data_IF_780845828260
#
_entry.id   IF_780845828260
#
_cell.length_a   1.000
_cell.length_b   1.000
_cell.length_c   1.000
_cell.angle_alpha   90.00
_cell.angle_beta   90.00
_cell.angle_gamma   90.00
#
_symmetry.space_group_name_H-M   'P 1'
#
loop_
_entity.id
_entity.type
_entity.pdbx_description
1 polymer ?
#
# COMPACT_ATOMS: atom_id res chain seq x y z
N UNK A 1 -56.93 3.12 -52.88
CA UNK A 1 -55.84 2.74 -52.64
C UNK A 1 -54.45 3.12 -52.30
N UNK A 2 -54.44 3.55 -50.54
CA UNK A 2 -53.30 4.22 -50.13
C UNK A 2 -52.63 2.97 -50.02
N UNK A 3 -51.56 2.52 -50.04
CA UNK A 3 -50.83 1.76 -49.58
C UNK A 3 -49.75 2.20 -48.49
N UNK A 4 -50.11 2.14 -47.37
CA UNK A 4 -48.92 2.86 -45.97
C UNK A 4 -47.64 1.62 -45.91
N UNK A 5 -46.68 2.31 -46.53
CA UNK A 5 -45.62 1.39 -45.68
C UNK A 5 -44.61 1.65 -44.80
N UNK A 6 -44.84 0.96 -43.54
CA UNK A 6 -44.50 0.79 -42.38
C UNK A 6 -42.98 0.57 -42.30
N UNK A 7 -42.29 1.80 -42.21
CA UNK A 7 -41.26 1.38 -42.30
C UNK A 7 -40.21 1.15 -40.63
N UNK A 8 -40.48 -0.12 -40.07
CA UNK A 8 -39.81 -0.09 -38.92
C UNK A 8 -38.22 0.17 -38.49
N UNK A 9 -38.04 0.76 -38.35
CA UNK A 9 -36.40 1.32 -38.13
C UNK A 9 -36.24 0.69 -36.34
N UNK A 10 -35.46 -0.39 -36.75
CA UNK A 10 -34.99 -1.39 -35.51
C UNK A 10 -33.64 -0.35 -35.04
N UNK A 11 -33.86 0.63 -34.38
CA UNK A 11 -32.88 0.68 -33.24
C UNK A 11 -32.08 -0.60 -32.95
N UNK A 12 -31.27 -0.53 -33.11
CA UNK A 12 -30.28 -1.82 -32.68
C UNK A 12 -29.11 -0.78 -31.49
N UNK A 13 -29.87 -0.78 -30.04
CA UNK A 13 -28.72 0.03 -28.88
C UNK A 13 -28.03 -0.58 -29.00
N UNK A 14 -26.98 -0.63 -29.33
CA UNK A 14 -25.27 -0.88 -29.25
C UNK A 14 -25.01 -0.95 -27.33
N UNK A 15 -25.65 -1.89 -26.65
CA UNK A 15 -24.93 -2.10 -25.39
C UNK A 15 -23.30 -2.40 -25.42
N UNK A 16 -22.97 -0.96 -25.34
CA UNK A 16 -21.81 -1.00 -25.01
C UNK A 16 -21.46 -1.45 -23.69
N UNK A 17 -20.98 -2.85 -23.76
CA UNK A 17 -20.89 -3.39 -22.21
C UNK A 17 -19.32 -2.44 -21.93
N UNK A 18 -19.49 -2.00 -20.66
CA UNK A 18 -18.45 -1.04 -19.75
C UNK A 18 -17.64 -2.24 -19.34
N UNK A 19 -16.21 -2.39 -19.96
CA UNK A 19 -15.20 -3.01 -19.34
C UNK A 19 -15.47 -3.33 -17.88
N UNK A 20 -15.04 -4.77 -17.62
CA UNK A 20 -15.02 -4.83 -16.09
C UNK A 20 -13.28 -4.44 -15.91
N UNK A 21 -12.98 -3.65 -14.84
CA UNK A 21 -11.78 -2.92 -14.56
C UNK A 21 -12.01 -3.00 -13.08
N UNK A 22 -11.14 -3.98 -12.53
CA UNK A 22 -11.04 -4.02 -11.08
C UNK A 22 -9.05 -3.23 -10.61
N UNK A 23 -8.94 -2.49 -9.69
CA UNK A 23 -7.69 -2.33 -8.94
C UNK A 23 -7.60 -2.87 -7.52
N UNK A 24 -6.44 -3.13 -6.97
CA UNK A 24 -6.29 -3.73 -5.89
C UNK A 24 -5.00 -2.94 -5.71
N UNK A 25 -4.72 -1.87 -4.71
CA UNK A 25 -3.89 -1.94 -3.83
C UNK A 25 -3.50 -2.56 -3.01
N UNK A 26 -1.63 -2.85 -2.84
CA UNK A 26 -1.03 -3.98 -2.45
C UNK A 26 -1.04 -3.76 -1.02
N UNK A 27 -0.75 -2.38 -0.19
CA UNK A 27 -1.35 -2.37 0.81
C UNK A 27 -2.33 -2.10 1.61
N UNK A 28 -3.59 -2.76 1.10
CA UNK A 28 -4.44 -2.91 1.55
C UNK A 28 -4.98 -4.08 1.53
N UNK A 29 -4.38 -5.23 0.83
CA UNK A 29 -4.50 -6.73 1.14
C UNK A 29 -4.73 -6.82 2.28
N UNK A 30 -5.62 -7.66 2.76
CA UNK A 30 -6.04 -8.21 4.30
C UNK A 30 -5.52 -9.27 5.06
N UNK A 31 -4.29 -10.01 4.26
CA UNK A 31 -3.59 -10.95 4.64
C UNK A 31 -1.83 -9.91 3.89
N UNK A 32 -1.07 -9.94 4.83
CA UNK A 32 -0.32 -9.14 4.59
C UNK A 32 1.04 -10.11 4.21
N UNK A 33 0.82 -11.54 5.11
CA UNK A 33 1.84 -12.65 5.20
C UNK A 33 3.02 -11.80 6.01
N UNK A 34 4.18 -12.41 4.94
CA UNK A 34 5.48 -11.79 5.54
C UNK A 34 5.83 -10.34 4.90
N UNK A 35 4.73 -9.83 4.39
CA UNK A 35 5.14 -8.62 3.37
C UNK A 35 5.37 -7.55 4.35
N UNK A 36 6.21 -6.25 4.06
CA UNK A 36 6.06 -5.26 5.14
C UNK A 36 4.94 -3.80 4.37
N UNK A 37 4.52 -3.02 4.89
CA UNK A 37 4.49 -2.13 3.63
C UNK A 37 5.66 -0.56 3.99
N UNK A 38 6.07 -0.50 2.61
CA UNK A 38 6.71 0.53 2.62
C UNK A 38 6.42 1.96 2.16
N UNK A 39 6.84 2.98 2.55
CA UNK A 39 6.70 4.32 1.86
C UNK A 39 7.63 5.07 1.19
N UNK A 40 8.57 4.74 0.73
CA UNK A 40 9.60 5.31 0.56
C UNK A 40 9.01 5.62 -0.52
N UNK A 41 8.29 6.28 -1.50
CA UNK A 41 8.27 7.02 -2.89
C UNK A 41 6.76 7.00 -2.80
N UNK A 42 6.17 7.18 -1.51
CA UNK A 42 4.94 8.11 -1.74
C UNK A 42 4.59 9.62 -2.17
N UNK A 43 5.43 9.94 -2.41
CA UNK A 43 5.39 11.26 -3.57
C UNK A 43 5.32 11.24 -4.42
N UNK A 44 5.79 10.51 -5.29
CA UNK A 44 6.08 9.70 -6.30
C UNK A 44 4.59 8.69 -6.86
N UNK A 45 3.86 7.92 -5.65
CA UNK A 45 2.92 6.73 -6.03
C UNK A 45 1.16 7.34 -5.49
N UNK A 46 1.73 8.63 -4.39
CA UNK A 46 0.52 9.01 -3.89
C UNK A 46 0.04 7.85 -2.37
N UNK A 47 0.99 6.74 -2.54
CA UNK A 47 0.20 5.72 -1.72
C UNK A 47 1.29 4.45 -1.25
N UNK A 48 1.57 3.76 -0.10
CA UNK A 48 2.88 2.84 0.24
C UNK A 48 2.06 1.76 -0.43
N UNK A 49 3.67 0.96 -0.47
CA UNK A 49 3.42 -0.25 -1.15
C UNK A 49 3.77 -1.39 -0.51
N UNK A 50 3.71 -2.76 -1.03
CA UNK A 50 4.04 -3.93 -0.30
C UNK A 50 6.00 -4.33 -0.91
N UNK A 51 6.56 -4.83 0.01
CA UNK A 51 7.71 -5.05 0.02
C UNK A 51 8.19 -6.56 0.79
N UNK A 52 8.99 -7.65 0.11
CA UNK A 52 8.84 -8.39 0.54
C UNK A 52 10.54 -8.65 1.08
N UNK A 53 10.74 -8.13 2.38
CA UNK A 53 11.78 -7.86 3.11
C UNK A 53 11.91 -9.37 4.34
N UNK A 54 12.87 -10.13 3.34
CA UNK A 54 13.04 -11.38 4.14
C UNK A 54 14.47 -11.80 4.17
N UNK A 55 15.40 -10.90 4.14
CA UNK A 55 17.08 -10.46 3.84
C UNK A 55 17.56 -12.25 3.00
N UNK A 56 17.19 -12.33 2.12
CA UNK A 56 17.19 -13.49 1.40
C UNK A 56 16.73 -14.65 1.28
N UNK A 57 15.79 -14.48 2.56
CA UNK A 57 14.51 -15.97 2.54
C UNK A 57 13.10 -15.35 2.59
N UNK A 58 12.51 -16.00 1.22
CA UNK A 58 11.25 -15.74 0.80
C UNK A 58 10.30 -15.41 1.91
N UNK A 59 9.41 -15.01 1.78
CA UNK A 59 8.67 -14.67 3.12
C UNK A 59 7.24 -15.08 2.94
N UNK A 60 6.17 -15.14 4.08
CA UNK A 60 5.25 -15.53 3.50
C UNK A 60 3.87 -14.94 2.68
N UNK A 61 3.09 -15.45 1.78
CA UNK A 61 2.30 -14.93 1.13
C UNK A 61 1.25 -14.09 1.23
N UNK A 62 1.45 -13.16 0.91
CA UNK A 62 0.54 -11.51 0.86
C UNK A 62 -0.72 -12.33 -0.02
N UNK A 63 -2.39 -11.87 0.75
CA UNK A 63 -3.55 -12.17 -0.18
C UNK A 63 -4.48 -11.43 -0.08
N UNK A 64 -5.66 -11.23 -0.67
CA UNK A 64 -6.79 -9.97 -1.03
C UNK A 64 -7.25 -11.40 -1.42
N UNK A 65 -8.97 -10.57 -1.44
CA UNK A 65 -9.73 -10.79 -2.20
C UNK A 65 -10.67 -9.50 -2.87
N UNK A 66 -10.74 -10.32 -4.68
CA UNK A 66 -11.73 -9.08 -5.11
C UNK A 66 -12.66 -9.72 -5.76
N UNK A 67 -13.42 -9.09 -6.45
CA UNK A 67 -14.35 -9.50 -7.17
C UNK A 67 -14.78 -8.89 -8.47
N UNK A 68 -15.23 -9.71 -9.59
CA UNK A 68 -15.53 -9.50 -10.59
C UNK A 68 -16.90 -9.30 -11.01
N UNK A 69 -17.35 -8.55 -11.75
CA UNK A 69 -18.86 -7.84 -12.30
C UNK A 69 -19.26 -8.69 -13.36
N UNK A 70 -18.53 -9.36 -14.20
CA UNK A 70 -19.00 -9.95 -15.55
C UNK A 70 -17.62 -11.21 -15.78
N UNK A 71 -18.19 -12.30 -16.24
CA UNK A 71 -17.20 -13.79 -16.42
C UNK A 71 -16.80 -13.01 -17.97
N UNK A 72 -15.29 -13.71 -17.81
CA UNK A 72 -14.51 -12.90 -19.32
C UNK A 72 -13.06 -13.29 -19.38
N UNK A 73 -12.90 -13.18 -20.01
CA UNK A 73 -10.96 -12.96 -20.37
C UNK A 73 -10.67 -11.65 -20.00
N UNK A 74 -9.48 -11.55 -18.37
CA UNK A 74 -9.08 -10.09 -17.70
C UNK A 74 -7.95 -10.36 -18.31
N UNK A 75 -7.20 -9.15 -18.52
CA UNK A 75 -6.16 -8.74 -18.57
C UNK A 75 -5.13 -8.43 -17.38
N UNK A 76 -4.06 -8.87 -17.07
CA UNK A 76 -3.71 -8.64 -15.40
C UNK A 76 -2.31 -8.04 -15.50
N UNK A 77 -2.17 -6.99 -14.85
CA UNK A 77 -1.12 -5.87 -14.50
C UNK A 77 -0.74 -5.95 -12.92
N UNK A 78 0.39 -6.02 -13.16
CA UNK A 78 1.16 -5.36 -11.82
C UNK A 78 2.16 -4.38 -11.88
N UNK A 79 1.92 -3.28 -11.22
CA UNK A 79 2.82 -2.19 -10.88
C UNK A 79 4.08 -2.74 -10.04
N UNK A 80 5.27 -2.67 -10.00
CA UNK A 80 6.37 -2.82 -9.54
C UNK A 80 7.51 -2.33 -9.71
N UNK A 81 8.64 -2.75 -8.96
CA UNK A 81 9.41 -2.19 -8.97
C UNK A 81 11.00 -2.77 -9.20
N UNK A 82 12.20 -2.94 -10.23
CA UNK A 82 13.42 -3.40 -9.97
C UNK A 82 14.42 -2.28 -9.05
N UNK A 83 14.56 -2.40 -7.65
CA UNK A 83 15.10 -1.65 -7.23
C UNK A 83 16.64 -1.40 -6.97
N UNK A 84 17.00 -2.49 -7.63
CA UNK A 84 18.68 -2.28 -8.24
C UNK A 84 18.84 -1.88 -9.21
N UNK A 85 17.99 -1.50 -10.05
CA UNK A 85 17.99 -0.60 -11.51
C UNK A 85 18.72 0.41 -11.64
N UNK A 86 18.79 1.52 -10.65
CA UNK A 86 19.52 2.39 -10.58
C UNK A 86 21.22 2.16 -10.74
N UNK A 87 21.56 1.14 -10.03
CA UNK A 87 23.14 0.26 -9.92
C UNK A 87 23.83 -0.45 -10.80
N UNK A 88 22.67 -1.04 -11.60
CA UNK A 88 23.34 -2.32 -12.12
C UNK A 88 22.21 -2.61 -13.65
N UNK A 89 22.27 -3.09 -14.69
CA UNK A 89 21.40 -2.95 -15.69
C UNK A 89 20.94 -4.54 -15.82
N UNK A 90 21.57 -5.51 -14.68
CA UNK A 90 21.25 -6.72 -14.93
C UNK A 90 19.90 -7.31 -13.71
N UNK A 91 19.00 -8.43 -14.13
CA UNK A 91 18.21 -8.58 -13.23
C UNK A 91 18.36 -8.49 -12.00
N UNK A 92 17.14 -7.70 -11.12
CA UNK A 92 17.66 -7.66 -9.35
C UNK A 92 17.03 -8.56 -9.10
N UNK A 93 17.51 -8.88 -7.78
CA UNK A 93 17.24 -9.49 -6.42
C UNK A 93 15.24 -10.38 -6.26
N UNK A 94 14.89 -8.81 -6.37
CA UNK A 94 13.83 -8.84 -5.93
C UNK A 94 12.37 -9.30 -6.93
N UNK A 95 12.41 -11.05 -6.50
CA UNK A 95 11.60 -11.45 -7.49
C UNK A 95 10.40 -12.10 -6.86
N UNK A 96 8.76 -11.82 -7.46
CA UNK A 96 7.52 -12.38 -6.72
C UNK A 96 6.85 -13.11 -8.08
N UNK A 97 5.85 -13.65 -7.55
CA UNK A 97 4.96 -14.22 -8.24
C UNK A 97 3.33 -13.65 -8.39
N UNK A 98 2.38 -13.44 -8.94
CA UNK A 98 1.22 -13.00 -9.19
C UNK A 98 0.14 -14.97 -9.07
N UNK A 99 -0.48 -14.42 -7.99
CA UNK A 99 -1.74 -15.83 -8.55
C UNK A 99 -3.13 -15.56 -8.29
N UNK A 100 -3.76 -15.69 -9.08
CA UNK A 100 -5.16 -15.94 -9.14
C UNK A 100 -5.96 -17.00 -9.10
N UNK A 101 -6.48 -17.08 -8.00
CA UNK A 101 -7.21 -18.51 -7.37
C UNK A 101 -6.25 -19.37 -7.15
N UNK A 102 -6.00 -20.47 -7.92
CA UNK A 102 -4.88 -21.09 -7.69
C UNK A 102 -3.79 -21.05 -8.91
N UNK A 103 -3.84 -20.47 -9.78
CA UNK A 103 -2.51 -20.16 -11.20
C UNK A 103 -2.22 -19.29 -10.82
N UNK A 104 -0.74 -19.42 -10.49
CA UNK A 104 0.37 -18.67 -10.72
C UNK A 104 0.63 -18.00 -11.86
N UNK A 105 1.14 -16.74 -12.08
CA UNK A 105 1.59 -16.04 -13.47
C UNK A 105 2.65 -17.03 -13.87
N UNK A 106 2.90 -16.99 -15.70
CA UNK A 106 4.00 -18.00 -15.57
C UNK A 106 5.24 -16.95 -15.72
N UNK A 107 5.84 -15.84 -15.64
CA UNK A 107 6.57 -15.17 -15.48
C UNK A 107 6.64 -14.85 -13.87
N UNK A 108 7.96 -14.47 -13.30
CA UNK A 108 7.94 -13.98 -12.17
C UNK A 108 8.42 -12.39 -12.47
N UNK A 109 8.33 -11.57 -11.53
CA UNK A 109 8.23 -10.15 -11.57
C UNK A 109 9.04 -9.69 -10.93
N UNK A 110 9.21 -8.24 -10.59
CA UNK A 110 10.16 -7.38 -9.80
C UNK A 110 11.87 -7.49 -9.88
N UNK A 111 12.04 -8.46 -10.88
CA UNK A 111 13.45 -8.00 -11.33
C UNK A 111 14.35 -7.24 -12.57
N UNK A 112 12.98 -6.75 -13.36
CA UNK A 112 13.40 -6.30 -14.51
C UNK A 112 13.02 -4.34 -14.44
N UNK A 113 13.35 -3.59 -15.38
CA UNK A 113 12.93 -2.38 -16.17
C UNK A 113 13.42 -1.36 -15.17
N UNK A 114 13.05 -0.18 -15.46
CA UNK A 114 13.67 0.91 -14.92
C UNK A 114 12.52 1.84 -13.84
N UNK A 115 12.67 2.67 -12.72
CA UNK A 115 11.73 2.88 -11.93
C UNK A 115 10.19 1.61 -11.87
N UNK A 116 9.67 2.62 -11.56
CA UNK A 116 8.01 1.95 -11.36
C UNK A 116 7.66 1.64 -12.65
N UNK A 117 6.67 0.89 -12.31
CA UNK A 117 6.23 -0.09 -13.91
C UNK A 117 5.26 -0.75 -14.24
N UNK A 118 4.15 -0.57 -15.20
CA UNK A 118 3.09 -1.54 -14.95
C UNK A 118 3.96 -2.86 -16.04
N UNK A 119 3.73 -4.24 -15.65
CA UNK A 119 4.10 -5.30 -15.99
C UNK A 119 2.96 -6.18 -16.53
N UNK A 120 3.06 -6.34 -17.93
CA UNK A 120 1.81 -7.59 -18.40
C UNK A 120 1.72 -8.56 -18.22
N UNK A 121 1.14 -9.53 -17.17
CA UNK A 121 1.40 -10.79 -16.97
C UNK A 121 0.71 -11.37 -17.63
N UNK A 122 -0.18 -11.17 -18.98
CA UNK A 122 -0.86 -11.77 -19.34
C UNK A 122 -2.68 -11.74 -19.26
N UNK A 123 -3.23 -12.89 -20.26
CA UNK A 123 -4.62 -12.99 -19.40
C UNK A 123 -5.34 -14.19 -18.71
N UNK A 124 -6.02 -14.12 -18.38
CA UNK A 124 -6.83 -15.67 -17.17
C UNK A 124 -8.15 -15.58 -17.77
N UNK A 125 -8.73 -16.48 -17.76
CA UNK A 125 -10.89 -16.77 -17.65
C UNK A 125 -11.11 -16.75 -16.00
N UNK A 126 -11.87 -15.76 -15.62
CA UNK A 126 -12.86 -15.65 -14.62
C UNK A 126 -13.95 -15.54 -14.70
N UNK A 127 -14.82 -16.11 -14.11
CA UNK A 127 -16.09 -15.84 -13.53
C UNK A 127 -16.78 -14.78 -13.30
N UNK A 128 -17.82 -14.17 -12.85
CA UNK A 128 -18.21 -13.46 -12.21
C UNK A 128 -18.21 -13.71 -10.53
N UNK A 129 -17.84 -12.99 -9.44
CA UNK A 129 -17.57 -13.40 -8.11
C UNK A 129 -16.39 -13.20 -7.74
N UNK A 130 -16.15 -13.87 -6.40
CA UNK A 130 -15.17 -13.51 -5.69
C UNK A 130 -14.32 -14.56 -5.96
N UNK A 131 -12.44 -13.86 -6.54
CA UNK A 131 -11.42 -14.42 -6.69
C UNK A 131 -10.51 -13.82 -5.39
N UNK A 132 -9.41 -15.09 -5.11
CA UNK A 132 -8.27 -14.61 -4.69
C UNK A 132 -7.34 -14.23 -5.17
N UNK A 133 -6.38 -13.25 -4.79
CA UNK A 133 -5.61 -12.85 -5.57
C UNK A 133 -3.95 -12.98 -4.44
N UNK A 134 -2.96 -13.53 -4.56
CA UNK A 134 -2.05 -13.66 -3.96
C UNK A 134 -0.57 -13.37 -4.33
N UNK A 135 0.15 -12.43 -3.63
CA UNK A 135 1.75 -12.43 -4.10
C UNK A 135 2.26 -13.51 -3.31
N UNK A 136 3.46 -14.07 -3.89
CA UNK A 136 4.32 -15.26 -3.49
C UNK A 136 5.80 -14.38 -3.71
N UNK A 137 6.31 -14.39 -2.62
CA UNK A 137 7.66 -14.12 -2.80
C UNK A 137 8.65 -15.13 -3.39
N UNK A 138 9.93 -14.78 -4.17
CA UNK A 138 10.35 -15.98 -4.35
C UNK A 138 12.38 -15.87 -3.78
N UNK A 139 12.21 -14.70 -3.76
CA UNK A 139 13.73 -14.47 -2.74
C UNK A 139 13.74 -13.81 -1.05
N UNK A 140 13.39 -13.32 -0.95
CA UNK A 140 13.07 -12.24 0.15
C UNK A 140 14.10 -10.99 0.25
N UNK A 141 14.24 -10.94 -1.12
CA UNK A 141 15.11 -9.32 -1.62
C UNK A 141 14.46 -8.64 -2.29
N UNK A 142 13.32 -7.99 -1.30
CA UNK A 142 13.09 -6.94 -1.64
C UNK A 142 12.06 -6.63 -2.86
N UNK A 143 11.29 -7.94 -3.44
CA UNK A 143 10.35 -7.64 -4.23
C UNK A 143 9.06 -6.49 -3.94
N UNK A 144 8.70 -5.99 -4.81
CA UNK A 144 8.12 -4.87 -4.16
C UNK A 144 7.12 -4.49 -5.20
N UNK A 145 6.02 -4.72 -4.97
CA UNK A 145 4.56 -4.41 -5.24
C UNK A 145 3.35 -3.33 -5.12
N UNK A 146 3.14 -2.43 -6.07
CA UNK A 146 1.97 -1.02 -5.63
C UNK A 146 0.88 -1.59 -5.43
N UNK A 147 0.73 -1.73 -6.60
CA UNK A 147 -1.40 -2.55 -7.41
C UNK A 147 -1.55 -3.68 -8.32
N UNK A 148 -1.96 -4.17 -8.42
CA UNK A 148 -2.57 -4.54 -9.37
C UNK A 148 -3.67 -4.24 -9.93
N UNK A 149 -4.05 -4.68 -11.76
CA UNK A 149 -5.12 -4.24 -12.17
C UNK A 149 -5.70 -5.23 -13.40
N UNK A 150 -7.23 -5.25 -13.61
CA UNK A 150 -7.22 -6.59 -14.10
C UNK A 150 -8.58 -5.75 -15.04
N UNK A 151 -8.67 -6.16 -15.90
CA UNK A 151 -9.73 -5.68 -17.13
C UNK A 151 -9.66 -6.14 -18.15
N UNK A 152 -11.18 -6.73 -18.71
CA UNK A 152 -11.82 -6.91 -19.75
C UNK A 152 -11.75 -6.15 -20.89
N UNK A 153 -10.98 -5.06 -21.25
CA UNK A 153 -11.42 -4.30 -21.67
C UNK A 153 -9.46 -4.03 -22.58
N UNK A 154 -9.22 -2.97 -23.33
CA UNK A 154 -8.27 -2.60 -23.85
C UNK A 154 -7.63 -1.61 -23.21
N UNK A 155 -8.24 -0.56 -22.06
CA UNK A 155 -7.36 0.14 -21.47
C UNK A 155 -6.06 -0.47 -20.61
N UNK A 156 -4.96 0.34 -20.93
CA UNK A 156 -3.92 -0.13 -20.00
C UNK A 156 -3.65 0.77 -18.78
N UNK A 157 -3.15 0.43 -18.07
CA UNK A 157 -3.18 1.34 -16.50
C UNK A 157 -2.16 2.05 -16.90
N UNK A 158 -2.16 3.44 -15.99
CA UNK A 158 -1.56 4.53 -16.33
C UNK A 158 -0.51 5.17 -15.63
N UNK A 159 0.57 5.43 -16.39
CA UNK A 159 1.81 5.79 -15.03
C UNK A 159 1.58 7.07 -14.03
N UNK A 160 1.73 6.68 -13.11
CA UNK A 160 2.48 7.77 -12.40
C UNK A 160 3.10 8.94 -12.65
N UNK A 161 3.65 8.87 -13.72
CA UNK A 161 4.70 10.82 -13.36
C UNK A 161 3.98 11.39 -13.96
N UNK A 162 2.92 11.72 -14.40
CA UNK A 162 1.86 13.02 -14.94
C UNK A 162 0.65 13.13 -14.17
N UNK A 163 0.50 12.48 -13.08
CA UNK A 163 -0.54 12.87 -11.81
C UNK A 163 -1.73 12.47 -12.23
N UNK A 164 -2.11 12.31 -13.35
CA UNK A 164 -2.97 11.44 -14.03
C UNK A 164 -3.84 9.98 -13.74
N UNK A 165 -2.62 9.24 -13.34
CA UNK A 165 -2.72 8.00 -12.38
C UNK A 165 -3.62 8.43 -10.53
N UNK A 166 -3.29 9.35 -10.29
CA UNK A 166 -4.40 9.41 -9.15
C UNK A 166 -5.70 9.73 -9.32
N UNK A 167 -5.65 10.26 -10.17
CA UNK A 167 -7.69 10.74 -11.28
C UNK A 167 -7.84 8.99 -11.35
N UNK A 168 -6.95 8.65 -12.08
CA UNK A 168 -7.36 6.94 -12.71
C UNK A 168 -7.76 5.81 -11.46
N UNK A 169 -6.89 6.28 -10.62
CA UNK A 169 -7.15 5.36 -9.28
C UNK A 169 -7.98 5.61 -8.18
N UNK A 170 -8.54 6.94 -8.12
CA UNK A 170 -9.72 7.08 -7.54
C UNK A 170 -10.63 6.60 -8.06
N UNK A 171 -10.47 6.53 -9.55
CA UNK A 171 -12.18 6.47 -10.33
C UNK A 171 -12.40 5.09 -10.28
N UNK A 172 -11.28 4.28 -10.39
CA UNK A 172 -11.51 2.56 -10.28
C UNK A 172 -11.65 2.34 -8.97
N UNK A 173 -11.00 3.30 -7.67
CA UNK A 173 -11.80 3.12 -6.24
C UNK A 173 -12.69 3.53 -5.60
N UNK A 174 -13.52 4.36 -6.49
CA UNK A 174 -14.73 4.70 -6.12
C UNK A 174 -14.81 5.73 -4.46
N UNK A 175 -15.36 6.09 -4.15
CA UNK A 175 -15.95 7.63 -3.63
C UNK A 175 -15.88 6.00 -2.06
N UNK A 176 -14.90 6.56 -1.06
CA UNK A 176 -14.57 6.08 0.16
C UNK A 176 -15.56 6.62 0.85
N UNK A 177 -16.26 6.36 1.69
CA UNK A 177 -16.57 6.62 2.93
C UNK A 177 -16.08 7.48 3.88
N UNK A 178 -16.43 9.28 3.89
CA UNK A 178 -15.61 9.80 4.93
C UNK A 178 -16.04 10.14 5.85
N UNK A 179 -15.68 9.39 6.77
CA UNK A 179 -15.99 9.60 8.32
C UNK A 179 -15.54 11.12 8.71
N UNK A 180 -16.48 11.77 9.65
CA UNK A 180 -16.10 12.92 9.68
C UNK A 180 -16.32 12.82 11.97
N UNK A 181 -15.15 13.11 12.28
CA UNK A 181 -15.01 13.48 13.95
C UNK A 181 -15.04 14.66 14.21
N UNK A 182 -14.96 15.15 15.47
CA UNK A 182 -14.42 16.63 16.03
C UNK A 182 -13.58 15.71 17.28
N UNK A 183 -12.90 16.75 17.43
CA UNK A 183 -11.52 16.65 18.33
C UNK A 183 -11.43 18.14 18.42
N UNK A 184 -10.95 18.31 20.00
CA UNK A 184 -10.28 19.21 20.58
C UNK A 184 -8.96 19.78 19.95
N UNK A 185 -8.53 18.71 19.94
CA UNK A 185 -6.75 18.86 19.44
C UNK A 185 -6.40 17.56 18.37
N UNK A 186 -5.89 17.97 17.38
CA UNK A 186 -5.48 16.72 16.10
C UNK A 186 -3.92 17.25 16.11
N UNK A 187 -2.97 16.26 16.17
CA UNK A 187 -1.62 16.03 16.24
C UNK A 187 -1.57 15.24 14.84
N UNK A 188 -1.06 15.54 13.63
CA UNK A 188 -0.49 14.84 12.79
C UNK A 188 0.79 14.67 12.39
N UNK A 189 1.28 13.43 12.61
CA UNK A 189 2.53 12.78 12.72
C UNK A 189 2.79 12.21 14.65
N UNK A 190 3.28 10.75 13.94
CA UNK A 190 2.92 9.63 15.52
C UNK A 190 4.51 9.84 16.22
N UNK A 191 5.24 10.63 15.40
CA UNK A 191 6.79 10.55 15.93
C UNK A 191 6.61 11.12 17.36
N UNK A 192 8.01 11.03 17.91
CA UNK A 192 7.96 11.31 19.93
C UNK A 192 7.27 12.56 19.87
N UNK A 193 7.77 13.67 18.81
CA UNK A 193 7.39 14.91 19.10
C UNK A 193 5.67 14.82 18.93
N UNK A 194 5.17 14.36 18.53
CA UNK A 194 3.25 14.02 18.23
C UNK A 194 3.19 13.55 19.21
N UNK A 195 3.37 12.44 19.60
CA UNK A 195 3.15 11.75 21.03
C UNK A 195 3.30 12.88 21.97
N UNK A 196 4.23 13.05 22.32
CA UNK A 196 4.06 14.52 23.62
C UNK A 196 3.12 15.52 23.28
N UNK A 197 2.92 15.60 22.52
CA UNK A 197 2.03 16.82 22.26
C UNK A 197 0.57 15.98 22.10
N UNK A 198 0.52 15.04 21.88
CA UNK A 198 -1.06 14.37 22.23
C UNK A 198 -1.25 13.63 23.22
N UNK A 199 -0.09 13.32 24.54
CA UNK A 199 -0.45 12.97 25.62
C UNK A 199 -0.57 14.02 26.14
N UNK A 200 0.12 15.47 26.26
CA UNK A 200 0.56 16.28 26.74
C UNK A 200 -1.06 17.26 26.63
N UNK A 201 -1.67 16.76 25.68
CA UNK A 201 -2.84 17.50 25.36
C UNK A 201 -4.09 16.91 26.08
N UNK A 202 -4.21 15.23 25.99
CA UNK A 202 -5.20 14.38 26.95
C UNK A 202 -4.94 14.92 28.26
N UNK A 203 -3.59 14.25 28.84
CA UNK A 203 -3.73 15.25 30.29
C UNK A 203 -4.31 16.03 30.74
N UNK A 204 -4.73 16.99 30.07
CA UNK A 204 -5.50 18.46 30.35
C UNK A 204 -6.65 18.74 29.78
N UNK A 205 -7.34 17.26 29.56
CA UNK A 205 -8.44 17.34 29.28
C UNK A 205 -8.94 17.60 27.99
N UNK A 206 -8.21 17.45 26.73
CA UNK A 206 -8.48 17.89 25.83
C UNK A 206 -9.16 16.33 24.97
N UNK A 207 -10.47 16.39 24.06
CA UNK A 207 -9.92 15.12 23.01
C UNK A 207 -9.37 14.80 22.19
N UNK A 208 -8.40 14.18 22.27
CA UNK A 208 -6.93 14.24 20.87
C UNK A 208 -7.56 13.21 20.24
N UNK A 209 -6.83 13.70 19.21
CA UNK A 209 -6.71 12.88 17.97
C UNK A 209 -5.08 12.28 17.38
N UNK A 210 -4.49 11.54 17.20
CA UNK A 210 -2.96 11.14 17.00
C UNK A 210 -3.55 10.15 15.15
N UNK A 211 -3.05 11.16 14.34
CA UNK A 211 -3.09 11.02 13.13
C UNK A 211 -1.56 10.48 12.73
N UNK A 212 -1.60 8.87 12.56
CA UNK A 212 -0.03 8.48 12.04
C UNK A 212 -0.46 7.50 10.76
N UNK A 213 0.71 7.92 9.67
CA UNK A 213 0.88 7.39 8.15
C UNK A 213 1.25 5.96 8.49
N UNK A 214 1.98 5.92 9.34
CA UNK A 214 3.11 4.49 10.16
C UNK A 214 2.24 3.33 10.53
N UNK A 215 2.66 2.43 10.38
CA UNK A 215 2.65 1.12 11.40
C UNK A 215 2.47 1.27 12.85
N UNK A 216 3.39 1.96 13.00
CA UNK A 216 4.32 2.15 14.37
C UNK A 216 4.16 3.41 14.79
N UNK A 217 4.20 3.61 16.04
CA UNK A 217 4.31 5.56 17.00
C UNK A 217 5.69 5.01 17.36
N UNK A 218 6.24 6.57 17.01
CA UNK A 218 7.74 6.71 17.53
C UNK A 218 8.71 7.34 16.43
N UNK A 219 8.58 7.31 14.59
CA UNK A 219 8.97 7.78 14.52
C UNK A 219 10.22 7.00 14.27
N UNK A 220 11.38 7.88 14.30
CA UNK A 220 12.70 7.98 13.97
C UNK A 220 13.30 6.79 15.20
N UNK A 221 12.66 6.84 16.11
CA UNK A 221 12.41 5.93 17.39
C UNK A 221 11.68 4.91 17.33
N UNK A 222 11.57 3.96 16.62
CA UNK A 222 10.83 3.21 16.35
C UNK A 222 11.47 1.72 15.92
N UNK A 223 10.93 1.02 15.87
CA UNK A 223 11.60 -0.42 14.75
C UNK A 223 11.85 -0.34 13.28
N UNK A 224 10.74 0.67 12.77
CA UNK A 224 11.02 1.21 11.73
C UNK A 224 11.95 1.85 10.77
N UNK A 225 12.86 2.73 11.93
CA UNK A 225 14.09 3.27 11.55
C UNK A 225 14.93 3.34 12.64
N UNK A 226 14.65 2.80 13.59
CA UNK A 226 15.85 2.28 14.91
C UNK A 226 16.84 3.34 14.97
N UNK A 227 16.73 4.23 15.61
CA UNK A 227 17.93 5.23 16.01
C UNK A 227 17.34 5.75 17.83
N UNK A 228 17.56 5.62 18.21
CA UNK A 228 17.16 5.09 19.82
C UNK A 228 17.14 6.99 20.48
N UNK A 229 17.06 7.41 21.24
CA UNK A 229 16.77 8.13 22.20
C UNK A 229 18.03 8.69 22.85
N UNK A 230 18.83 10.10 22.40
CA UNK A 230 20.09 10.64 22.62
C UNK A 230 20.01 11.61 23.38
N UNK A 231 20.93 12.39 24.07
CA UNK A 231 20.58 13.46 24.39
C UNK A 231 20.51 13.63 25.75
N UNK A 232 21.00 15.16 26.45
CA UNK A 232 20.67 15.18 27.57
C UNK A 232 19.21 15.91 28.25
N UNK A 233 18.53 15.46 28.88
CA UNK A 233 16.98 15.90 28.97
C UNK A 233 16.79 15.82 30.43
N UNK A 234 15.68 16.91 30.86
CA UNK A 234 15.80 16.99 32.18
C UNK A 234 16.56 18.20 33.06
N UNK A 235 16.72 18.88 32.11
CA UNK A 235 18.17 20.01 32.35
C UNK A 235 17.94 21.76 32.19
N UNK A 236 17.84 22.09 33.13
CA UNK A 236 17.74 24.40 32.57
C UNK A 236 16.64 24.07 33.86
N UNK A 237 16.06 25.56 32.93
CA UNK A 237 14.39 25.69 34.31
C UNK A 237 13.50 25.16 34.16
N UNK A 238 13.69 24.25 33.21
CA UNK A 238 12.21 23.23 32.59
C UNK A 238 12.24 21.87 32.56
N UNK A 239 12.94 21.38 33.82
CA UNK A 239 13.82 19.82 34.26
C UNK A 239 12.51 18.92 34.13
N UNK A 240 10.90 19.20 34.15
CA UNK A 240 9.85 18.08 33.44
C UNK A 240 9.75 17.96 32.66
N UNK A 241 10.38 18.60 31.32
CA UNK A 241 10.05 18.49 29.74
C UNK A 241 10.53 16.67 29.61
N UNK A 242 11.24 16.47 29.96
CA UNK A 242 12.24 15.20 29.23
C UNK A 242 11.00 13.92 29.92
N UNK A 243 9.91 14.08 31.39
CA UNK A 243 9.27 12.80 31.85
C UNK A 243 8.66 12.13 30.75
N UNK A 244 7.80 12.71 29.95
CA UNK A 244 7.36 11.77 28.98
C UNK A 244 7.68 10.74 28.01
N UNK A 245 9.31 11.31 27.51
CA UNK A 245 9.97 10.44 27.00
C UNK A 245 10.51 9.58 28.06
N UNK A 246 10.42 9.38 28.85
CA UNK A 246 10.60 8.08 29.63
C UNK A 246 9.27 7.45 29.71
N UNK A 247 8.40 7.58 29.54
CA UNK A 247 7.51 6.93 29.67
C UNK A 247 7.02 6.03 28.40
N UNK A 248 6.99 6.62 27.77
CA UNK A 248 7.16 5.65 25.97
C UNK A 248 8.24 5.27 25.27
N UNK A 249 9.78 5.94 25.55
CA UNK A 249 10.79 5.31 25.16
C UNK A 249 11.04 4.30 25.46
N UNK A 250 12.01 3.69 24.58
CA UNK A 250 12.37 2.54 24.77
C UNK A 250 14.01 2.54 26.01
N UNK A 251 13.67 1.43 26.78
CA UNK A 251 14.59 1.42 27.82
C UNK A 251 16.12 0.88 27.48
N UNK A 252 16.14 -0.02 26.21
CA UNK A 252 17.81 -0.23 26.15
C UNK A 252 18.07 0.93 24.79
N UNK A 253 19.37 1.57 24.67
CA UNK A 253 20.28 2.18 23.97
C UNK A 253 21.06 1.81 23.04
N UNK A 254 21.11 2.37 21.95
CA UNK A 254 21.84 2.24 20.83
C UNK A 254 20.81 1.84 19.51
N UNK A 255 21.74 2.38 18.36
CA UNK A 255 21.31 2.55 16.89
C UNK A 255 21.14 1.38 16.24
N UNK A 256 20.20 0.72 15.15
CA UNK A 256 20.25 -0.47 14.62
C UNK A 256 20.31 -1.75 15.15
N UNK A 257 19.58 -1.66 16.84
CA UNK A 257 19.49 -2.73 17.29
C UNK A 257 18.46 -3.39 16.85
N UNK A 258 18.05 -4.97 17.50
CA UNK A 258 16.75 -5.23 16.73
C UNK A 258 15.81 -4.64 17.16
N UNK A 259 14.40 -5.19 16.03
CA UNK A 259 13.31 -4.24 16.18
C UNK A 259 12.76 -4.60 17.77
N UNK A 260 13.03 -5.64 18.51
CA UNK A 260 12.12 -5.61 19.89
C UNK A 260 12.69 -4.84 21.11
N UNK A 261 13.81 -3.94 20.51
CA UNK A 261 14.60 -3.28 21.94
C UNK A 261 13.69 -2.16 21.70
N UNK A 262 12.78 -1.32 20.40
CA UNK A 262 12.43 -0.21 20.29
C UNK A 262 10.90 -0.59 21.40
N UNK A 263 10.39 -1.98 21.51
CA UNK A 263 9.09 -1.28 22.78
C UNK A 263 7.99 -0.94 21.96
N UNK A 264 7.89 -0.65 20.72
CA UNK A 264 6.79 0.02 20.30
C UNK A 264 5.62 -0.06 21.00
N UNK A 265 4.96 -1.54 20.69
CA UNK A 265 3.47 -1.79 21.67
C UNK A 265 3.45 -0.69 22.97
N UNK A 266 4.70 -0.14 23.29
CA UNK A 266 4.49 0.72 24.48
C UNK A 266 4.11 1.99 24.30
N UNK A 267 4.35 2.40 23.14
CA UNK A 267 3.94 3.43 22.48
C UNK A 267 2.06 3.61 22.08
N UNK A 268 2.06 2.17 22.23
CA UNK A 268 0.21 2.39 21.50
C UNK A 268 -0.47 2.12 22.46
N UNK A 269 -0.17 1.70 23.80
CA UNK A 269 -0.58 1.39 25.16
C UNK A 269 -1.24 2.98 25.80
#
# INVERSE_FOLDING_TARGET
MRHFIFILMLLSAALTSRADEVLIEAEQMTNKGGWVTDQQFMDLMGSPYLMAHGLGVPVADASTFFQTRTSGTYRLFVRTYNWTAPWTSKPGPGKFRVAVDKTYTSQPVGDRGEGWQWVDLGTLRLKSGRHRLVLHDLTGFNGRCDALYLTTGTTRPQSVDDGSCGLWRRRLMGKTAVEKRSFDFVVVGGGIAGMCAAVAAARQGCKVALVNDRPVLGGNNSSEVRVHLGGIIETGIYQRLGRMIREFGHRQGGNAMPASYYEDSRKDS
#
